data_IF_076772742750
#
_entry.id   IF_076772742750
#
_cell.length_a   1.000
_cell.length_b   1.000
_cell.length_c   1.000
_cell.angle_alpha   90.00
_cell.angle_beta   90.00
_cell.angle_gamma   90.00
#
_symmetry.space_group_name_H-M   'P 1'
#
loop_
_entity.id
_entity.type
_entity.pdbx_description
1 polymer ?
#
# COMPACT_ATOMS: atom_id res chain seq x y z
N UNK A 1 32.55 -20.15 3.44
CA UNK A 1 31.02 -20.24 2.95
C UNK A 1 31.32 -21.04 1.51
N UNK A 2 32.05 -21.25 0.96
CA UNK A 2 31.64 -21.84 -0.28
C UNK A 2 32.45 -23.15 0.11
N UNK A 3 33.07 -23.62 0.97
CA UNK A 3 34.06 -24.55 1.67
C UNK A 3 32.92 -25.15 2.46
N UNK A 4 31.84 -25.03 3.45
CA UNK A 4 31.16 -25.72 3.56
C UNK A 4 30.14 -26.12 3.32
N UNK A 5 29.41 -25.08 1.78
CA UNK A 5 28.37 -25.75 1.10
C UNK A 5 28.80 -26.83 0.05
N UNK A 6 30.08 -26.90 -0.42
CA UNK A 6 30.58 -27.79 -1.46
C UNK A 6 30.92 -29.01 -0.22
N UNK A 7 31.35 -29.48 1.00
CA UNK A 7 31.15 -30.45 1.62
C UNK A 7 30.14 -31.03 1.83
N UNK A 8 28.78 -30.13 2.33
CA UNK A 8 27.58 -30.18 2.58
C UNK A 8 26.74 -30.78 1.36
N UNK A 9 27.01 -30.32 0.26
CA UNK A 9 26.57 -30.89 -1.07
C UNK A 9 27.03 -32.10 -0.93
N UNK A 10 28.70 -32.64 -0.99
CA UNK A 10 28.70 -33.78 -1.01
C UNK A 10 28.66 -34.46 -0.09
N UNK A 11 27.96 -34.52 0.97
CA UNK A 11 27.68 -35.27 2.32
C UNK A 11 26.76 -36.17 2.16
N UNK A 12 26.43 -37.14 1.99
CA UNK A 12 25.26 -38.07 1.78
C UNK A 12 24.32 -37.38 0.89
N UNK A 13 24.04 -36.74 -0.27
CA UNK A 13 23.27 -36.61 -1.45
C UNK A 13 23.00 -36.85 -2.43
N UNK A 14 23.30 -38.13 -2.69
CA UNK A 14 23.24 -39.18 -3.42
C UNK A 14 21.44 -39.32 -3.94
N UNK A 15 21.03 -38.91 -4.89
CA UNK A 15 20.08 -39.13 -5.81
C UNK A 15 19.37 -37.77 -5.65
N UNK A 16 19.76 -36.55 -4.98
CA UNK A 16 18.97 -35.82 -4.99
C UNK A 16 19.55 -34.96 -5.77
N UNK A 17 18.81 -34.48 -6.31
CA UNK A 17 18.91 -33.31 -7.97
C UNK A 17 18.43 -31.70 -7.28
N UNK A 18 17.74 -31.08 -6.54
CA UNK A 18 17.62 -30.23 -6.70
C UNK A 18 18.08 -29.68 -4.65
N UNK A 19 18.38 -28.34 -4.44
CA UNK A 19 18.46 -28.19 -2.72
C UNK A 19 17.79 -26.54 -3.44
N UNK A 20 17.49 -25.79 -2.02
CA UNK A 20 17.36 -24.38 -2.03
C UNK A 20 18.19 -24.67 -0.60
N UNK A 21 19.55 -23.50 -0.61
CA UNK A 21 19.92 -22.90 -0.08
C UNK A 21 19.83 -21.58 0.20
N UNK A 22 19.43 -21.89 2.06
CA UNK A 22 19.02 -20.11 2.04
C UNK A 22 20.37 -19.74 2.66
N UNK A 23 20.51 -18.18 2.85
CA UNK A 23 21.45 -17.71 3.12
C UNK A 23 21.17 -15.84 2.87
N UNK A 24 21.53 -14.77 3.90
CA UNK A 24 21.06 -14.39 4.02
C UNK A 24 21.42 -13.02 2.74
N UNK A 25 22.75 -13.40 2.27
CA UNK A 25 23.22 -12.38 0.76
C UNK A 25 23.22 -13.55 -0.03
N UNK A 26 22.05 -14.40 -0.38
CA UNK A 26 22.16 -15.25 -1.54
C UNK A 26 22.52 -14.39 -2.79
N UNK A 27 21.61 -13.06 -2.49
CA UNK A 27 21.62 -12.53 -3.55
C UNK A 27 22.98 -11.84 -4.80
N UNK A 28 23.59 -11.67 -3.47
CA UNK A 28 25.39 -11.54 -4.20
C UNK A 28 25.95 -12.47 -4.17
N UNK A 29 25.85 -13.64 -3.03
CA UNK A 29 26.78 -14.65 -2.41
C UNK A 29 26.85 -15.81 -4.06
N UNK A 30 25.52 -15.82 -4.64
CA UNK A 30 25.13 -17.15 -5.64
C UNK A 30 25.68 -16.52 -7.04
N UNK A 31 25.54 -15.43 -7.53
CA UNK A 31 26.19 -14.99 -8.84
C UNK A 31 27.35 -15.03 -9.37
N UNK A 32 28.99 -15.32 -8.42
CA UNK A 32 29.99 -15.55 -8.64
C UNK A 32 29.83 -17.16 -7.90
N UNK A 33 28.90 -17.78 -7.06
CA UNK A 33 29.49 -19.28 -6.68
C UNK A 33 30.32 -20.40 -7.65
N UNK A 34 29.25 -20.58 -9.04
CA UNK A 34 29.48 -21.22 -9.33
C UNK A 34 31.05 -21.32 -10.42
N UNK A 35 31.34 -20.10 -10.53
CA UNK A 35 32.61 -19.38 -11.22
C UNK A 35 33.97 -19.92 -10.10
N UNK A 36 33.79 -19.44 -8.75
CA UNK A 36 34.26 -19.32 -7.52
C UNK A 36 34.73 -21.01 -7.95
N UNK A 37 33.84 -22.16 -7.36
CA UNK A 37 34.10 -23.22 -7.25
C UNK A 37 34.50 -24.07 -8.74
N UNK A 38 34.14 -23.44 -9.84
CA UNK A 38 34.92 -24.30 -10.98
C UNK A 38 36.38 -23.89 -10.88
N UNK A 39 36.95 -22.47 -10.63
CA UNK A 39 38.27 -22.13 -10.69
C UNK A 39 38.94 -22.61 -9.46
N UNK A 40 38.52 -23.51 -8.75
CA UNK A 40 39.24 -24.09 -7.49
C UNK A 40 39.22 -25.26 -7.61
N UNK A 41 40.62 -25.81 -7.39
CA UNK A 41 41.16 -26.83 -7.34
C UNK A 41 41.02 -28.30 -6.32
N UNK A 42 40.12 -27.78 -5.28
CA UNK A 42 39.88 -28.70 -4.20
C UNK A 42 38.56 -28.69 -3.87
N UNK A 43 37.51 -27.47 -4.76
CA UNK A 43 36.33 -27.18 -4.20
C UNK A 43 35.44 -28.01 -5.42
N UNK A 44 34.50 -28.83 -5.55
CA UNK A 44 33.93 -29.32 -6.08
C UNK A 44 32.18 -29.73 -6.05
N UNK A 45 30.98 -29.27 -6.98
CA UNK A 45 30.32 -29.25 -6.91
C UNK A 45 29.61 -30.51 -7.39
N UNK A 46 28.24 -31.37 -7.16
CA UNK A 46 28.28 -32.09 -7.92
C UNK A 46 27.52 -31.56 -9.38
N UNK A 47 27.66 -32.37 -10.79
CA UNK A 47 27.63 -31.61 -11.71
C UNK A 47 25.99 -31.50 -12.22
N UNK A 48 25.28 -32.06 -11.77
CA UNK A 48 24.26 -32.01 -12.29
C UNK A 48 23.42 -31.50 -11.11
N UNK A 49 23.35 -30.99 -9.94
CA UNK A 49 22.52 -30.49 -8.88
C UNK A 49 22.38 -29.10 -8.72
N UNK A 50 21.14 -28.79 -9.21
CA UNK A 50 20.28 -27.57 -8.90
C UNK A 50 20.23 -27.03 -7.99
N UNK A 51 20.88 -25.55 -7.83
CA UNK A 51 21.13 -24.91 -6.33
C UNK A 51 19.96 -23.78 -6.75
N UNK A 52 19.29 -23.75 -5.82
CA UNK A 52 18.06 -22.55 -5.39
C UNK A 52 18.91 -21.84 -4.78
N UNK A 53 18.85 -20.64 -5.13
CA UNK A 53 19.10 -19.64 -3.64
C UNK A 53 17.40 -18.96 -2.97
N UNK A 54 17.60 -19.07 -2.01
CA UNK A 54 16.82 -18.05 -1.33
C UNK A 54 17.72 -17.00 -0.38
N UNK A 55 16.70 -16.46 0.58
CA UNK A 55 16.59 -15.63 1.84
C UNK A 55 16.04 -15.63 2.43
N UNK A 56 15.95 -15.90 3.85
CA UNK A 56 14.92 -15.61 5.07
C UNK A 56 13.88 -14.48 4.77
N UNK A 57 12.89 -15.30 5.29
CA UNK A 57 11.57 -13.91 4.96
C UNK A 57 11.67 -12.98 5.76
N UNK A 58 12.26 -12.47 6.52
CA UNK A 58 12.74 -11.76 7.26
C UNK A 58 14.15 -10.81 6.89
N UNK A 59 14.77 -11.96 6.40
CA UNK A 59 15.89 -11.02 5.96
C UNK A 59 15.91 -10.60 4.28
N UNK A 60 15.19 -11.09 3.55
CA UNK A 60 14.52 -10.39 2.27
C UNK A 60 13.83 -9.24 2.22
N UNK A 61 13.17 -8.79 3.42
CA UNK A 61 12.72 -7.23 3.61
C UNK A 61 13.90 -6.39 3.55
N UNK A 62 15.34 -6.77 4.06
CA UNK A 62 16.05 -5.18 4.37
C UNK A 62 16.85 -5.34 2.78
N UNK A 63 16.63 -6.19 2.12
CA UNK A 63 17.12 -6.46 0.58
C UNK A 63 16.66 -5.14 -0.06
N UNK A 64 16.84 -5.10 -1.71
CA UNK A 64 16.62 -4.26 -2.81
C UNK A 64 14.49 -5.02 -2.93
N UNK A 65 13.44 -4.56 -3.22
CA UNK A 65 12.61 -4.44 -3.29
C UNK A 65 12.29 -5.95 -4.49
N UNK A 66 13.01 -5.95 -5.55
CA UNK A 66 13.46 -6.80 -6.77
C UNK A 66 13.38 -8.60 -5.41
N UNK A 67 14.12 -8.61 -4.78
CA UNK A 67 15.06 -9.68 -3.85
C UNK A 67 13.79 -9.93 -3.74
N UNK A 68 12.79 -9.80 -3.04
CA UNK A 68 11.49 -10.16 -2.72
C UNK A 68 10.82 -11.47 -3.49
N UNK A 69 10.67 -11.23 -4.85
CA UNK A 69 10.07 -12.11 -5.60
C UNK A 69 11.02 -13.04 -6.11
N UNK A 70 12.23 -12.85 -6.13
CA UNK A 70 13.37 -13.27 -6.31
C UNK A 70 13.66 -14.70 -5.79
N UNK A 71 14.03 -14.40 -3.98
CA UNK A 71 14.09 -15.06 -3.29
C UNK A 71 13.72 -15.22 -1.95
N UNK A 72 12.48 -15.18 -1.56
CA UNK A 72 11.46 -15.23 -0.81
C UNK A 72 11.41 -16.89 -0.79
N UNK A 73 11.21 -17.36 0.43
CA UNK A 73 10.90 -19.08 0.34
C UNK A 73 9.63 -18.96 -0.21
N UNK A 74 8.78 -18.06 -0.69
CA UNK A 74 7.18 -18.04 -0.37
C UNK A 74 7.09 -18.01 -2.08
N UNK A 75 8.17 -17.80 -2.91
CA UNK A 75 8.53 -17.87 -4.40
C UNK A 75 9.43 -19.15 -4.90
N UNK A 76 9.56 -19.99 -4.08
CA UNK A 76 10.87 -21.01 -4.23
C UNK A 76 9.75 -22.54 -4.55
N UNK A 77 9.32 -22.79 -5.76
CA UNK A 77 9.05 -24.13 -5.40
C UNK A 77 9.39 -25.21 -5.02
N UNK A 78 9.09 -26.11 -4.08
CA UNK A 78 9.52 -26.91 -3.23
C UNK A 78 9.77 -26.73 -1.53
N UNK A 79 10.39 -25.03 -1.36
CA UNK A 79 10.61 -24.68 -0.23
C UNK A 79 9.33 -24.79 0.78
N UNK A 80 8.31 -24.84 0.23
CA UNK A 80 7.50 -24.87 1.45
C UNK A 80 6.82 -23.52 2.03
N UNK A 81 6.06 -23.31 3.01
CA UNK A 81 5.91 -22.37 4.23
C UNK A 81 6.77 -22.67 5.55
N UNK A 82 8.26 -21.76 4.73
CA UNK A 82 9.11 -21.78 6.22
C UNK A 82 9.58 -20.46 6.11
N UNK A 83 10.00 -20.08 7.35
CA UNK A 83 11.02 -19.00 7.42
C UNK A 83 12.50 -18.60 6.96
N UNK A 84 12.56 -19.89 6.40
CA UNK A 84 14.24 -20.10 5.67
C UNK A 84 15.37 -19.93 7.02
N UNK A 85 14.62 -19.30 8.48
CA UNK A 85 15.65 -19.47 9.69
C UNK A 85 15.77 -20.14 10.71
N UNK A 86 17.19 -21.18 10.58
CA UNK A 86 17.08 -21.94 11.99
C UNK A 86 18.26 -21.95 12.58
N UNK A 87 19.02 -21.19 12.42
CA UNK A 87 20.39 -21.20 12.87
C UNK A 87 19.92 -20.31 14.38
N UNK A 88 19.45 -19.24 14.33
CA UNK A 88 19.20 -17.82 15.09
C UNK A 88 17.86 -18.27 16.44
N UNK A 89 17.38 -18.92 15.95
CA UNK A 89 16.38 -19.66 16.75
C UNK A 89 16.78 -20.47 17.52
N UNK A 90 17.79 -21.27 16.95
CA UNK A 90 18.23 -22.28 18.11
C UNK A 90 19.23 -21.47 19.22
N UNK A 91 19.67 -20.41 18.93
CA UNK A 91 20.34 -19.72 19.75
C UNK A 91 19.72 -19.23 21.40
N UNK A 92 18.53 -19.20 20.80
CA UNK A 92 17.82 -18.62 22.10
C UNK A 92 17.77 -19.90 23.34
N UNK A 93 17.84 -21.03 22.81
CA UNK A 93 18.06 -22.18 23.86
C UNK A 93 19.23 -22.17 24.42
N UNK A 94 20.34 -21.96 23.65
CA UNK A 94 21.75 -21.58 24.63
C UNK A 94 21.90 -20.63 25.23
N UNK A 95 21.07 -19.80 24.99
CA UNK A 95 20.92 -18.52 25.93
C UNK A 95 20.90 -19.28 27.80
N UNK A 96 20.52 -20.04 27.62
CA UNK A 96 20.20 -20.79 29.08
C UNK A 96 21.36 -21.24 29.49
N UNK A 97 22.54 -21.53 28.70
CA UNK A 97 23.81 -22.30 29.32
C UNK A 97 24.93 -21.10 29.05
N UNK A 98 24.31 -20.09 29.04
CA UNK A 98 25.24 -18.55 28.55
C UNK A 98 25.85 -18.05 29.95
N UNK A 99 24.79 -18.54 30.89
CA UNK A 99 25.66 -17.91 31.94
C UNK A 99 26.59 -18.46 33.07
N UNK A 100 26.76 -19.87 32.66
CA UNK A 100 27.40 -21.02 33.39
C UNK A 100 28.68 -21.00 32.62
N UNK A 101 28.69 -20.40 30.83
CA UNK A 101 29.76 -20.70 30.36
C UNK A 101 30.67 -19.55 30.27
N UNK A 102 30.16 -18.36 31.09
CA UNK A 102 31.35 -16.74 31.45
C UNK A 102 32.13 -17.39 31.96
N UNK A 103 32.02 -18.44 32.99
CA UNK A 103 32.93 -18.92 34.29
C UNK A 103 33.99 -19.69 33.47
N UNK A 104 33.98 -20.73 32.88
CA UNK A 104 34.56 -21.57 32.03
C UNK A 104 35.89 -21.10 31.41
N UNK A 105 37.03 -22.03 31.81
CA UNK A 105 37.88 -22.01 30.52
C UNK A 105 37.39 -22.23 29.01
N UNK A 106 38.30 -21.93 28.28
CA UNK A 106 38.25 -22.03 26.79
C UNK A 106 37.62 -23.89 26.40
N UNK A 107 38.96 -24.70 26.60
CA UNK A 107 38.11 -26.23 26.34
C UNK A 107 37.09 -26.20 26.94
N UNK A 108 36.48 -26.30 27.90
CA UNK A 108 35.14 -26.42 28.92
C UNK A 108 34.46 -26.01 28.13
N UNK A 109 34.38 -24.69 28.04
CA UNK A 109 33.11 -23.79 27.32
C UNK A 109 33.01 -24.28 25.96
N UNK A 110 33.91 -24.44 25.15
CA UNK A 110 33.72 -25.40 23.75
C UNK A 110 32.81 -26.96 23.76
N UNK A 111 33.29 -27.59 24.88
CA UNK A 111 32.94 -28.61 25.03
C UNK A 111 31.60 -29.12 25.81
N UNK A 112 31.33 -27.37 26.73
CA UNK A 112 29.70 -27.74 27.24
C UNK A 112 28.93 -27.52 26.48
N UNK A 113 29.25 -26.13 25.41
CA UNK A 113 28.49 -26.00 24.33
C UNK A 113 28.47 -26.98 22.68
N UNK A 114 29.08 -27.54 22.95
CA UNK A 114 29.21 -28.72 21.87
C UNK A 114 27.96 -30.12 22.70
N UNK A 115 28.52 -30.51 23.80
CA UNK A 115 27.44 -31.14 24.32
C UNK A 115 25.91 -30.70 23.75
N UNK A 116 25.70 -29.01 24.66
CA UNK A 116 24.34 -28.78 24.07
C UNK A 116 23.73 -28.55 22.90
N UNK A 117 24.67 -28.77 21.97
CA UNK A 117 24.38 -28.75 20.51
C UNK A 117 23.82 -30.09 19.71
N UNK A 118 24.75 -30.95 20.16
CA UNK A 118 24.46 -32.50 20.20
C UNK A 118 23.06 -33.16 20.78
N UNK A 119 22.46 -32.58 22.21
CA UNK A 119 22.03 -32.46 22.75
C UNK A 119 20.35 -32.55 21.81
N UNK A 120 20.79 -31.19 21.30
CA UNK A 120 19.67 -30.27 20.38
C UNK A 120 19.34 -31.36 19.07
N UNK A 121 20.25 -31.49 18.82
CA UNK A 121 20.65 -32.45 17.48
C UNK A 121 20.01 -33.52 17.44
N UNK A 122 19.94 -34.55 18.87
CA UNK A 122 19.64 -35.99 19.13
C UNK A 122 17.95 -36.05 19.36
N UNK A 123 17.56 -34.73 19.86
CA UNK A 123 16.11 -34.48 20.35
C UNK A 123 15.41 -33.71 19.21
N UNK A 124 15.95 -33.30 17.89
CA UNK A 124 15.66 -33.02 16.76
C UNK A 124 15.71 -34.92 16.42
N UNK A 125 16.22 -35.32 16.18
CA UNK A 125 16.09 -36.67 15.45
C UNK A 125 15.31 -37.40 16.54
N UNK A 126 15.18 -37.87 17.76
CA UNK A 126 13.59 -38.38 18.36
C UNK A 126 12.54 -38.03 17.91
N UNK A 127 12.80 -36.36 17.97
CA UNK A 127 10.96 -36.09 17.69
C UNK A 127 11.02 -35.69 16.43
N UNK A 128 11.82 -35.69 15.36
CA UNK A 128 10.95 -35.87 14.05
C UNK A 128 9.73 -35.92 13.61
N UNK A 129 9.10 -37.46 14.46
CA UNK A 129 8.18 -38.06 13.70
C UNK A 129 6.63 -37.38 14.06
N UNK A 130 7.17 -37.12 15.29
CA UNK A 130 5.76 -36.56 16.35
C UNK A 130 5.94 -34.78 15.83
N UNK A 131 6.58 -34.14 15.13
CA UNK A 131 6.69 -32.57 14.75
C UNK A 131 6.33 -32.35 13.46
N UNK A 132 6.81 -33.39 12.30
CA UNK A 132 6.18 -33.84 11.49
C UNK A 132 4.93 -34.16 11.04
N UNK A 133 4.20 -35.33 11.97
CA UNK A 133 2.57 -35.38 11.84
C UNK A 133 1.65 -34.23 12.40
N UNK A 134 2.45 -33.46 13.58
CA UNK A 134 1.78 -32.16 13.94
C UNK A 134 1.99 -30.81 12.82
N UNK A 135 3.12 -31.02 11.78
CA UNK A 135 2.82 -30.01 10.91
C UNK A 135 2.05 -30.47 9.73
N UNK A 136 2.14 -31.62 9.48
CA UNK A 136 1.15 -32.19 8.27
C UNK A 136 -0.32 -31.88 8.63
N UNK A 137 -0.60 -31.96 9.82
CA UNK A 137 -2.09 -31.68 10.47
C UNK A 137 -2.35 -30.21 10.24
N UNK A 138 -1.91 -29.12 10.34
CA UNK A 138 -1.89 -27.74 10.00
C UNK A 138 -1.15 -27.52 8.87
N UNK A 139 -0.34 -27.82 8.04
CA UNK A 139 -0.21 -27.44 6.92
C UNK A 139 -1.39 -28.38 5.41
N UNK A 140 -1.87 -29.36 6.19
CA UNK A 140 -3.58 -29.45 5.47
C UNK A 140 -4.63 -28.58 5.62
N UNK A 141 -4.97 -28.39 6.79
CA UNK A 141 -5.68 -27.44 7.23
C UNK A 141 -5.75 -25.87 6.51
N UNK A 142 -4.32 -25.95 6.45
CA UNK A 142 -3.99 -24.13 5.81
C UNK A 142 -4.00 -24.42 4.28
N UNK A 143 -3.75 -25.34 3.69
CA UNK A 143 -3.99 -25.48 2.36
C UNK A 143 -5.25 -25.38 2.03
N UNK A 144 -6.16 -26.28 2.53
CA UNK A 144 -7.73 -26.30 2.27
C UNK A 144 -7.86 -24.79 2.16
N UNK A 145 -7.80 -23.74 3.35
CA UNK A 145 -8.31 -22.48 3.24
C UNK A 145 -7.61 -21.40 2.29
N UNK A 146 -6.39 -21.70 1.80
CA UNK A 146 -5.82 -21.18 0.70
C UNK A 146 -6.40 -21.43 -0.44
N UNK A 147 -6.71 -22.80 -0.51
CA UNK A 147 -7.22 -22.88 -1.96
C UNK A 147 -8.64 -22.75 -2.01
N UNK A 148 -9.54 -22.50 -0.97
CA UNK A 148 -10.94 -21.73 -1.28
C UNK A 148 -10.59 -20.33 -1.14
N UNK A 149 -9.52 -19.68 -1.02
CA UNK A 149 -9.67 -17.96 -1.39
C UNK A 149 -8.96 -17.96 -2.91
N UNK A 150 -8.04 -19.05 -3.25
CA UNK A 150 -7.21 -19.16 -4.49
C UNK A 150 -8.53 -19.18 -5.20
N UNK A 151 -9.78 -20.13 -5.15
CA UNK A 151 -10.63 -20.54 -6.20
C UNK A 151 -11.86 -19.46 -5.94
N UNK A 152 -11.84 -18.40 -5.02
CA UNK A 152 -13.22 -17.25 -4.69
C UNK A 152 -12.07 -16.28 -5.87
N UNK A 153 -11.28 -15.89 -5.48
CA UNK A 153 -9.85 -15.18 -6.29
C UNK A 153 -10.18 -15.43 -7.86
N UNK A 154 -9.88 -16.99 -8.25
CA UNK A 154 -10.15 -17.41 -9.85
C UNK A 154 -11.24 -17.12 -10.28
N UNK A 155 -12.11 -17.62 -9.38
CA UNK A 155 -13.86 -17.58 -10.25
C UNK A 155 -14.03 -16.66 -10.87
N UNK A 156 -13.48 -14.99 -10.68
CA UNK A 156 -13.90 -13.80 -10.82
C UNK A 156 -13.14 -13.53 -12.17
N UNK A 157 -11.96 -14.20 -12.41
CA UNK A 157 -11.02 -13.77 -14.04
C UNK A 157 -11.31 -14.55 -15.09
N UNK A 158 -10.98 -14.11 -16.16
CA UNK A 158 -11.61 -14.35 -17.38
C UNK A 158 -10.60 -15.37 -18.17
N UNK A 159 -10.66 -16.76 -18.73
CA UNK A 159 -10.38 -17.88 -19.04
C UNK A 159 -8.54 -17.49 -19.91
N UNK A 160 -8.64 -16.56 -20.65
CA UNK A 160 -7.86 -15.87 -21.11
C UNK A 160 -6.83 -15.22 -20.24
N UNK A 161 -7.02 -14.52 -19.72
CA UNK A 161 -6.18 -13.75 -18.50
C UNK A 161 -5.54 -14.84 -17.54
N UNK A 162 -6.24 -16.19 -17.08
CA UNK A 162 -5.72 -17.16 -16.38
C UNK A 162 -4.82 -17.94 -17.00
N UNK A 163 -5.24 -18.38 -17.76
CA UNK A 163 -4.31 -19.04 -18.97
C UNK A 163 -2.65 -18.12 -19.34
N UNK A 164 -2.55 -16.82 -19.57
CA UNK A 164 -1.68 -16.10 -20.02
C UNK A 164 -0.69 -15.99 -18.33
N UNK A 165 -1.26 -15.98 -17.54
CA UNK A 165 -0.74 -15.60 -15.89
C UNK A 165 -0.04 -16.73 -15.64
N UNK A 166 -0.56 -17.92 -15.68
CA UNK A 166 -0.14 -19.28 -15.28
C UNK A 166 1.14 -19.77 -16.48
N UNK A 167 0.86 -19.31 -18.12
CA UNK A 167 2.03 -19.48 -18.50
C UNK A 167 3.55 -18.07 -17.94
N UNK A 168 3.03 -17.37 -18.36
CA UNK A 168 3.48 -16.51 -17.24
C UNK A 168 4.59 -16.81 -16.07
N UNK A 169 3.80 -17.74 -15.08
CA UNK A 169 4.60 -18.25 -13.72
C UNK A 169 5.16 -19.15 -14.29
N UNK A 170 4.61 -20.53 -14.74
CA UNK A 170 5.21 -21.33 -15.79
C UNK A 170 6.95 -20.91 -16.38
N UNK A 171 6.99 -19.92 -16.51
CA UNK A 171 8.03 -19.52 -17.48
C UNK A 171 9.21 -18.65 -16.64
N UNK A 172 8.71 -18.02 -15.84
CA UNK A 172 9.36 -17.28 -14.83
C UNK A 172 10.19 -18.62 -14.01
N UNK A 173 8.94 -19.62 -13.42
CA UNK A 173 9.66 -20.86 -12.36
C UNK A 173 10.81 -21.56 -12.86
N UNK A 174 11.00 -21.66 -14.55
CA UNK A 174 11.82 -22.59 -15.10
C UNK A 174 12.72 -22.05 -14.93
N UNK A 175 13.03 -20.51 -15.45
CA UNK A 175 13.96 -19.92 -15.68
C UNK A 175 14.63 -19.16 -14.11
N UNK A 176 14.26 -19.10 -13.43
CA UNK A 176 14.38 -18.28 -11.87
C UNK A 176 15.95 -18.91 -11.44
N UNK A 177 16.13 -19.74 -12.08
CA UNK A 177 17.64 -20.48 -11.14
C UNK A 177 18.98 -19.79 -12.00
N UNK A 178 18.57 -19.20 -13.11
CA UNK A 178 19.79 -18.58 -14.51
C UNK A 178 19.14 -17.18 -14.06
N UNK A 179 18.28 -17.13 -14.47
CA UNK A 179 18.32 -15.60 -14.53
C UNK A 179 16.92 -15.73 -13.65
N UNK A 180 17.20 -14.84 -12.05
CA UNK A 180 16.64 -14.60 -11.10
C UNK A 180 15.13 -13.59 -11.28
N UNK A 181 15.70 -12.49 -12.49
CA UNK A 181 14.94 -11.69 -13.03
C UNK A 181 13.57 -11.89 -13.47
N UNK A 182 13.30 -13.21 -13.99
CA UNK A 182 12.00 -13.46 -14.90
C UNK A 182 11.01 -13.92 -13.36
N UNK A 183 11.58 -13.76 -12.34
CA UNK A 183 10.51 -13.44 -10.83
C UNK A 183 10.14 -12.24 -10.88
N UNK A 184 10.41 -11.24 -11.39
CA UNK A 184 9.93 -9.45 -11.30
C UNK A 184 8.52 -9.17 -12.07
N UNK A 185 8.05 -10.32 -12.59
CA UNK A 185 6.19 -10.64 -12.86
C UNK A 185 5.49 -10.37 -11.52
N UNK A 186 6.19 -11.16 -10.77
CA UNK A 186 5.80 -11.27 -9.14
C UNK A 186 5.50 -9.51 -8.24
N UNK A 187 6.06 -8.75 -8.93
CA UNK A 187 6.44 -7.34 -8.12
C UNK A 187 5.44 -6.64 -8.84
N UNK A 188 5.00 -6.06 -7.58
CA UNK A 188 3.43 -4.97 -7.85
C UNK A 188 4.30 -3.83 -8.54
N UNK A 189 3.77 -3.33 -9.67
CA UNK A 189 4.72 -2.25 -10.24
C UNK A 189 3.49 -1.64 -9.97
N UNK A 190 4.06 -0.68 -8.74
CA UNK A 190 3.50 0.65 -8.47
C UNK A 190 3.81 1.65 -8.91
N UNK A 191 3.39 1.98 -10.38
CA UNK A 191 3.83 3.40 -10.84
C UNK A 191 3.14 4.94 -9.82
N UNK A 192 3.58 4.85 -8.87
CA UNK A 192 3.95 6.02 -7.40
C UNK A 192 3.45 7.40 -8.72
N UNK A 193 2.22 7.57 -8.82
CA UNK A 193 2.16 9.30 -9.34
C UNK A 193 3.16 10.04 -8.47
N UNK A 194 3.74 10.51 -9.43
CA UNK A 194 3.97 11.79 -8.35
C UNK A 194 3.56 12.24 -7.95
N UNK A 195 3.43 13.37 -6.53
CA UNK A 195 3.10 13.92 -5.46
C UNK A 195 2.58 15.33 -6.09
N UNK A 196 1.14 16.12 -5.51
CA UNK A 196 0.46 17.41 -5.75
C UNK A 196 2.52 17.90 -5.68
N UNK A 197 2.99 17.90 -4.65
CA UNK A 197 3.60 18.63 -4.43
C UNK A 197 4.99 18.67 -5.58
N UNK A 198 5.65 17.24 -5.97
CA UNK A 198 6.45 17.09 -6.82
C UNK A 198 6.24 17.98 -8.25
N UNK A 199 4.38 17.95 -8.38
CA UNK A 199 3.98 18.16 -9.89
C UNK A 199 3.78 19.93 -9.58
N UNK A 200 3.47 20.06 -8.71
CA UNK A 200 3.24 22.14 -7.65
C UNK A 200 5.35 22.25 -8.37
N UNK A 201 6.19 21.17 -8.24
CA UNK A 201 7.10 21.70 -8.55
C UNK A 201 7.61 21.79 -9.84
N UNK A 202 7.75 20.55 -10.52
CA UNK A 202 7.16 20.78 -12.10
C UNK A 202 6.77 21.72 -13.10
N UNK A 203 5.39 22.16 -12.21
CA UNK A 203 4.77 23.13 -12.93
C UNK A 203 4.58 24.62 -12.72
N UNK A 204 5.55 24.64 -11.52
CA UNK A 204 6.21 26.08 -11.29
C UNK A 204 7.43 26.05 -11.79
N UNK A 205 8.42 24.95 -12.57
CA UNK A 205 9.62 25.19 -13.28
C UNK A 205 9.74 25.51 -14.47
N UNK A 206 8.34 24.53 -15.25
CA UNK A 206 8.03 24.76 -16.39
C UNK A 206 7.38 26.16 -16.76
N UNK A 207 6.58 26.84 -15.57
CA UNK A 207 5.80 28.13 -15.88
C UNK A 207 6.76 29.82 -15.34
N UNK A 208 7.99 29.04 -14.42
CA UNK A 208 9.10 30.15 -14.47
C UNK A 208 10.02 30.86 -15.60
N UNK A 209 9.48 30.07 -16.68
CA UNK A 209 9.75 30.93 -18.11
C UNK A 209 8.63 31.53 -19.38
N UNK A 210 7.52 31.20 -18.52
CA UNK A 210 6.17 31.38 -19.26
C UNK A 210 5.80 33.24 -19.12
N UNK A 211 5.41 33.72 -20.45
CA UNK A 211 5.08 35.07 -20.17
C UNK A 211 3.79 35.13 -20.31
N UNK A 212 2.88 34.49 -20.52
CA UNK A 212 1.35 34.59 -20.28
C UNK A 212 0.39 34.73 -19.47
N UNK A 213 1.00 33.91 -18.40
CA UNK A 213 0.64 33.84 -17.09
C UNK A 213 0.87 34.50 -16.50
N UNK A 214 0.00 35.33 -14.63
CA UNK A 214 0.83 35.76 -13.76
C UNK A 214 1.67 34.82 -12.90
N UNK A 215 2.97 35.54 -12.68
CA UNK A 215 3.96 34.78 -11.95
C UNK A 215 3.14 34.01 -10.42
N UNK A 216 3.10 33.17 -9.78
CA UNK A 216 1.90 32.52 -8.48
C UNK A 216 0.78 31.86 -9.23
N UNK A 217 0.91 31.72 -10.65
CA UNK A 217 -0.81 31.16 -10.60
C UNK A 217 -1.03 29.87 -10.40
N UNK A 218 0.08 29.09 -10.43
CA UNK A 218 -0.27 27.26 -10.27
C UNK A 218 0.36 27.26 -8.47
N UNK A 219 0.13 28.13 -7.61
CA UNK A 219 0.56 27.88 -6.25
C UNK A 219 -1.03 28.53 -5.91
N UNK A 220 -1.21 29.44 -6.75
CA UNK A 220 -3.05 30.07 -6.23
C UNK A 220 -3.84 28.81 -6.39
N UNK A 221 -3.51 28.44 -7.66
CA UNK A 221 -4.43 27.34 -8.27
C UNK A 221 -4.38 26.10 -6.93
N UNK A 222 -3.34 25.94 -6.63
CA UNK A 222 -3.23 24.55 -5.81
C UNK A 222 -3.74 24.76 -4.20
N UNK A 223 -3.56 26.08 -3.71
CA UNK A 223 -4.13 26.58 -2.98
C UNK A 223 -5.55 26.50 -3.19
N UNK A 224 -6.41 27.06 -3.67
CA UNK A 224 -7.89 27.25 -4.31
C UNK A 224 -8.33 25.09 -4.00
N UNK A 225 -7.40 24.38 -5.07
CA UNK A 225 -7.40 22.89 -4.27
C UNK A 225 -7.64 22.63 -3.38
N UNK A 226 -7.05 22.82 -2.18
CA UNK A 226 -6.84 22.44 -0.56
C UNK A 226 -7.60 23.43 -0.11
N UNK A 227 -8.00 24.52 -0.10
CA UNK A 227 -9.18 24.93 -0.05
C UNK A 227 -10.66 24.38 0.15
N UNK A 228 -10.78 23.97 -1.20
CA UNK A 228 -11.98 22.63 -1.21
C UNK A 228 -11.45 21.46 -0.96
N UNK A 229 -10.81 21.26 -0.35
CA UNK A 229 -10.55 19.70 0.34
C UNK A 229 -11.13 19.95 2.20
N UNK A 230 -10.29 20.99 2.16
CA UNK A 230 -10.29 22.02 3.73
C UNK A 230 -12.38 21.60 3.89
N UNK A 231 -12.71 22.64 2.82
CA UNK A 231 -14.36 22.59 2.66
C UNK A 231 -14.79 20.99 3.31
N UNK A 232 -14.69 20.14 2.56
CA UNK A 232 -15.14 18.96 2.59
C UNK A 232 -14.65 18.54 4.09
N UNK A 233 -13.66 18.47 4.35
CA UNK A 233 -13.10 17.96 5.40
C UNK A 233 -14.00 18.80 6.85
N UNK A 234 -14.23 19.99 7.09
CA UNK A 234 -14.91 21.06 7.91
C UNK A 234 -16.63 20.26 7.91
N UNK A 235 -17.29 20.74 6.52
CA UNK A 235 -18.55 20.54 6.57
C UNK A 235 -18.83 18.67 6.90
N UNK A 236 -17.54 17.68 6.93
CA UNK A 236 -18.18 16.46 7.19
C UNK A 236 -18.09 16.10 9.05
N UNK A 237 -16.50 17.05 9.37
CA UNK A 237 -16.78 17.29 10.69
C UNK A 237 -18.52 17.77 11.41
N UNK A 238 -18.83 18.81 10.55
CA UNK A 238 -19.92 19.50 11.47
C UNK A 238 -21.50 18.82 11.20
N UNK A 239 -21.30 17.61 10.04
CA UNK A 239 -22.65 16.85 9.85
C UNK A 239 -22.04 15.89 11.00
N UNK A 240 -21.15 14.75 11.40
CA UNK A 240 -20.94 14.29 12.21
C UNK A 240 -20.90 14.46 13.53
N UNK A 241 -20.97 16.15 14.16
CA UNK A 241 -21.04 16.67 15.39
C UNK A 241 -22.04 16.54 15.75
N UNK A 242 -22.11 15.22 17.26
CA UNK A 242 -23.17 14.51 18.09
C UNK A 242 -23.92 15.95 18.86
N UNK A 243 -25.54 16.11 18.86
CA UNK A 243 -25.21 16.93 20.04
C UNK A 243 -25.36 16.70 21.23
N UNK A 244 -25.06 16.05 21.57
CA UNK A 244 -24.27 15.50 23.20
C UNK A 244 -22.51 15.99 22.91
N UNK A 245 -21.94 16.08 21.52
CA UNK A 245 -20.44 16.10 21.79
C UNK A 245 -19.90 17.79 22.66
N UNK A 246 -18.83 17.68 23.15
CA UNK A 246 -18.41 18.85 24.31
C UNK A 246 -18.20 20.09 23.65
N UNK A 247 -17.95 21.28 24.61
CA UNK A 247 -17.82 22.48 24.41
C UNK A 247 -15.90 22.48 23.37
N UNK A 248 -15.34 21.77 23.80
CA UNK A 248 -13.83 21.66 23.34
C UNK A 248 -14.10 21.17 21.99
N UNK A 249 -14.96 20.26 21.38
CA UNK A 249 -15.25 19.81 19.79
C UNK A 249 -15.70 20.81 19.61
N UNK A 250 -16.76 21.27 19.85
CA UNK A 250 -17.54 22.35 19.39
C UNK A 250 -16.85 23.01 18.80
N UNK A 251 -16.23 23.83 19.58
CA UNK A 251 -15.18 25.08 19.18
C UNK A 251 -14.00 24.57 18.60
N UNK A 252 -13.60 23.53 18.34
CA UNK A 252 -12.60 22.99 17.37
C UNK A 252 -13.04 22.52 15.65
N UNK A 253 -14.44 22.70 15.98
CA UNK A 253 -15.11 22.53 14.55
C UNK A 253 -15.27 24.06 14.13
N UNK A 254 -15.99 24.78 15.00
CA UNK A 254 -15.72 26.39 14.88
C UNK A 254 -14.58 26.80 14.38
N UNK A 255 -13.92 26.75 15.54
CA UNK A 255 -12.60 27.53 14.80
C UNK A 255 -11.63 27.02 13.72
N UNK A 256 -12.01 25.91 13.16
CA UNK A 256 -11.97 25.36 11.75
C UNK A 256 -12.65 26.18 10.71
N UNK A 257 -13.83 26.28 11.17
CA UNK A 257 -14.82 27.06 10.10
C UNK A 257 -14.26 28.49 9.75
N UNK A 258 -14.02 29.20 11.25
CA UNK A 258 -13.37 30.91 11.13
C UNK A 258 -12.16 30.91 10.11
N UNK A 259 -11.50 29.92 10.09
CA UNK A 259 -9.88 29.48 9.87
C UNK A 259 -10.48 29.50 8.09
N UNK A 260 -11.30 28.72 7.84
CA UNK A 260 -11.69 28.22 6.54
C UNK A 260 -12.63 29.38 5.84
N UNK A 261 -13.52 30.34 6.33
CA UNK A 261 -13.64 31.29 5.91
C UNK A 261 -12.96 32.33 5.86
N UNK A 262 -11.65 32.59 6.75
CA UNK A 262 -10.66 33.52 6.10
C UNK A 262 -10.13 33.32 4.86
N UNK A 263 -9.48 31.89 5.08
CA UNK A 263 -8.75 31.42 3.72
C UNK A 263 -9.33 31.46 2.47
N UNK A 264 -10.95 31.21 2.25
CA UNK A 264 -11.78 31.51 1.08
C UNK A 264 -11.90 33.11 1.19
N UNK A 265 -12.15 34.41 1.99
CA UNK A 265 -11.84 35.45 1.73
C UNK A 265 -10.61 36.06 0.78
N UNK A 266 -9.35 35.52 1.55
CA UNK A 266 -8.41 35.78 0.76
C UNK A 266 -8.08 35.25 -0.41
N UNK A 267 -8.56 33.91 -0.48
CA UNK A 267 -8.11 33.40 -2.16
C UNK A 267 -9.59 34.15 -3.02
N UNK A 268 -10.53 34.70 -2.80
CA UNK A 268 -11.80 35.48 -3.55
C UNK A 268 -11.03 36.73 -3.65
N UNK A 269 -10.18 37.76 -3.20
CA UNK A 269 -9.85 38.92 -3.40
C UNK A 269 -8.77 38.72 -3.71
N UNK A 270 -7.83 37.92 -3.58
CA UNK A 270 -6.93 37.24 -4.73
C UNK A 270 -7.10 37.36 -6.49
N UNK A 271 -8.54 36.50 -6.58
CA UNK A 271 -8.95 35.90 -7.71
C UNK A 271 -8.54 36.92 -9.12
N UNK A 272 -9.29 38.53 -8.82
CA UNK A 272 -9.13 39.80 -10.17
C UNK A 272 -7.45 39.65 -9.82
N UNK A 273 -6.71 39.13 -9.87
CA UNK A 273 -5.43 39.46 -9.98
C UNK A 273 -4.89 38.20 -11.20
N UNK A 274 -5.71 37.34 -10.94
CA UNK A 274 -5.09 35.91 -12.06
C UNK A 274 -6.34 35.59 -13.42
N UNK A 275 -7.82 35.96 -12.44
CA UNK A 275 -8.36 35.92 -13.80
C UNK A 275 -9.28 37.16 -14.32
N UNK A 276 -8.80 37.87 -14.07
CA UNK A 276 -9.47 39.64 -14.08
C UNK A 276 -10.94 39.97 -13.82
N UNK A 277 -11.10 40.82 -14.71
CA UNK A 277 -12.47 40.96 -14.53
C UNK A 277 -13.74 40.22 -14.52
N UNK A 278 -13.21 38.92 -15.17
CA UNK A 278 -14.54 37.66 -15.42
C UNK A 278 -15.21 37.33 -14.54
N UNK A 279 -14.86 38.02 -13.00
CA UNK A 279 -15.72 37.36 -12.31
C UNK A 279 -16.95 38.36 -12.08
N UNK A 280 -17.20 39.48 -12.14
CA UNK A 280 -17.94 40.49 -12.39
C UNK A 280 -19.47 40.37 -13.13
N UNK A 281 -19.25 39.55 -13.95
CA UNK A 281 -20.36 39.23 -14.77
C UNK A 281 -21.32 37.61 -14.73
N UNK A 282 -20.61 36.91 -13.13
CA UNK A 282 -20.97 35.61 -13.31
C UNK A 282 -22.49 36.16 -12.17
N UNK A 283 -24.00 36.05 -12.60
CA UNK A 283 -24.80 36.09 -11.72
C UNK A 283 -24.83 35.49 -10.74
N UNK A 284 -25.43 35.24 -9.82
CA UNK A 284 -25.47 33.84 -8.77
C UNK A 284 -26.47 33.04 -8.71
N UNK A 285 -27.14 33.31 -10.02
CA UNK A 285 -27.77 32.03 -10.04
C UNK A 285 -28.33 30.73 -10.77
N UNK A 286 -26.72 30.28 -10.86
CA UNK A 286 -25.84 28.62 -11.22
C UNK A 286 -25.46 27.98 -9.90
N UNK A 287 -26.00 28.46 -9.00
CA UNK A 287 -26.08 27.33 -8.07
C UNK A 287 -26.77 26.12 -8.19
N UNK A 288 -26.00 25.14 -9.11
CA UNK A 288 -26.29 23.71 -9.68
C UNK A 288 -27.41 23.36 -8.67
N UNK A 289 -28.92 23.26 -8.59
CA UNK A 289 -29.77 22.73 -7.62
C UNK A 289 -28.92 21.29 -7.67
N UNK A 290 -28.23 20.69 -8.71
CA UNK A 290 -27.41 19.09 -8.29
C UNK A 290 -26.60 19.06 -7.05
N UNK A 291 -25.97 20.28 -6.23
CA UNK A 291 -25.15 20.35 -5.71
C UNK A 291 -26.16 19.91 -4.32
N UNK A 292 -27.44 20.01 -4.24
CA UNK A 292 -28.20 19.48 -3.28
C UNK A 292 -28.77 18.38 -3.49
N UNK A 293 -28.83 17.95 -4.39
CA UNK A 293 -29.62 16.21 -4.65
C UNK A 293 -28.65 15.42 -4.18
N UNK A 294 -27.18 15.53 -4.18
CA UNK A 294 -26.41 14.78 -3.68
C UNK A 294 -26.23 15.26 -2.00
N UNK A 295 -26.94 16.01 -1.24
CA UNK A 295 -26.80 16.25 0.21
C UNK A 295 -27.95 14.96 0.78
N UNK A 296 -29.03 15.01 -0.04
CA UNK A 296 -29.81 14.52 0.50
C UNK A 296 -30.15 13.15 0.16
N UNK A 297 -29.60 12.21 -0.55
CA UNK A 297 -28.72 11.04 -0.12
C UNK A 297 -28.80 10.04 0.55
N UNK A 298 -28.43 10.56 2.24
CA UNK A 298 -28.46 10.09 3.56
C UNK A 298 -29.69 10.96 4.31
N UNK A 299 -31.18 9.89 4.37
CA UNK A 299 -32.01 9.83 4.98
C UNK A 299 -31.72 9.67 6.76
N UNK A 300 -30.54 11.13 6.66
CA UNK A 300 -30.69 11.82 8.11
C UNK A 300 -31.63 12.62 8.43
N UNK A 301 -32.83 12.90 9.45
CA UNK A 301 -33.95 13.65 9.40
C UNK A 301 -32.89 14.67 10.15
N UNK A 302 -33.58 15.90 9.45
CA UNK A 302 -33.40 17.40 9.52
C UNK A 302 -33.58 17.60 11.26
N UNK A 303 -32.56 17.68 11.98
CA UNK A 303 -32.55 17.50 13.30
C UNK A 303 -31.35 18.28 14.05
N UNK A 304 -31.73 18.88 15.04
CA UNK A 304 -30.75 19.61 16.00
C UNK A 304 -28.94 20.02 15.46
N UNK A 305 -28.93 20.42 14.19
CA UNK A 305 -27.49 20.63 14.50
C UNK A 305 -27.28 21.37 15.50
N UNK A 306 -26.08 21.39 16.20
CA UNK A 306 -25.52 21.48 16.93
C UNK A 306 -24.77 23.09 16.46
N UNK A 307 -24.52 23.50 15.88
CA UNK A 307 -23.72 24.67 15.07
C UNK A 307 -24.66 25.15 13.64
N UNK A 308 -24.65 26.81 13.88
CA UNK A 308 -25.50 27.27 12.72
C UNK A 308 -24.81 26.95 11.29
N UNK A 309 -25.61 26.89 10.41
CA UNK A 309 -25.32 26.51 8.86
C UNK A 309 -24.25 27.57 8.70
N UNK A 310 -23.23 28.02 8.17
CA UNK A 310 -22.26 28.83 7.42
C UNK A 310 -22.88 28.49 5.81
N UNK A 311 -23.18 29.38 5.29
CA UNK A 311 -23.28 29.32 3.55
C UNK A 311 -21.47 29.59 3.70
N UNK A 312 -21.23 28.86 2.47
CA UNK A 312 -19.97 28.71 1.84
C UNK A 312 -19.62 28.91 0.67
N UNK A 313 -19.34 30.54 0.20
CA UNK A 313 -19.18 30.67 -1.24
C UNK A 313 -18.45 29.58 -1.94
N UNK A 314 -19.02 29.55 -3.17
CA UNK A 314 -18.25 28.80 -4.02
C UNK A 314 -16.76 29.52 -4.93
N UNK A 315 -16.04 28.94 -5.03
CA UNK A 315 -14.82 28.96 -4.99
C UNK A 315 -15.04 29.39 -6.17
N UNK A 316 -14.13 31.02 -6.54
CA UNK A 316 -13.51 31.40 -8.39
C UNK A 316 -12.52 30.67 -8.94
N UNK A 317 -12.58 29.30 -9.60
CA UNK A 317 -11.98 28.39 -9.89
C UNK A 317 -12.04 27.93 -11.75
N UNK A 318 -11.14 28.13 -12.62
CA UNK A 318 -11.24 28.05 -13.88
C UNK A 318 -12.79 26.79 -14.03
N UNK A 319 -12.91 25.96 -13.47
CA UNK A 319 -13.50 24.77 -13.45
C UNK A 319 -15.42 24.72 -12.93
N UNK A 320 -15.30 26.18 -11.90
CA UNK A 320 -16.61 26.80 -11.64
C UNK A 320 -17.09 27.43 -12.72
N UNK A 321 -16.28 28.08 -13.88
CA UNK A 321 -16.65 28.69 -15.19
C UNK A 321 -16.75 27.85 -15.99
N UNK A 322 -16.17 27.24 -16.11
CA UNK A 322 -16.50 25.70 -17.24
C UNK A 322 -15.07 26.23 -18.81
N UNK A 323 -14.77 25.35 -19.29
CA UNK A 323 -13.90 25.21 -20.41
C UNK A 323 -14.49 26.32 -21.07
N UNK A 324 -15.82 27.03 -21.97
CA UNK A 324 -16.20 27.82 -22.54
C UNK A 324 -15.99 28.82 -22.28
N UNK A 325 -16.46 29.43 -21.40
CA UNK A 325 -16.51 30.48 -20.59
C UNK A 325 -14.90 31.14 -20.18
N UNK A 326 -13.96 29.90 -19.75
CA UNK A 326 -12.16 30.09 -19.96
C UNK A 326 -11.92 30.67 -20.71
N UNK A 327 -12.54 30.21 -21.86
CA UNK A 327 -11.55 30.34 -23.47
C UNK A 327 -12.37 32.00 -23.93
N UNK A 328 -13.77 31.83 -23.30
CA UNK A 328 -13.85 33.53 -23.96
C UNK A 328 -13.34 35.05 -22.98
N UNK A 329 -12.89 34.37 -21.98
CA UNK A 329 -12.10 35.19 -21.36
C UNK A 329 -10.70 35.48 -21.25
N UNK A 330 -9.54 34.15 -22.35
CA UNK A 330 -8.96 34.34 -21.85
C UNK A 330 -7.95 33.68 -21.00
N UNK A 331 -9.14 32.98 -20.20
CA UNK A 331 -8.31 31.91 -18.94
C UNK A 331 -8.19 30.41 -19.28
N UNK A 332 -7.59 30.26 -20.89
CA UNK A 332 -7.60 28.77 -20.90
C UNK A 332 -6.45 28.21 -20.55
N UNK A 333 -5.63 28.49 -20.87
CA UNK A 333 -4.47 28.38 -20.16
C UNK A 333 -4.16 28.22 -18.38
N UNK A 334 -4.86 28.80 -17.68
CA UNK A 334 -5.59 28.41 -16.39
C UNK A 334 -6.35 27.09 -16.02
N UNK A 335 -7.38 26.80 -16.77
CA UNK A 335 -8.23 25.92 -17.07
C UNK A 335 -7.27 24.82 -17.46
N UNK A 336 -6.35 24.42 -18.17
CA UNK A 336 -5.05 23.91 -18.42
C UNK A 336 -4.07 23.51 -17.40
N UNK A 337 -4.04 24.04 -16.64
CA UNK A 337 -3.40 23.97 -15.20
C UNK A 337 -4.29 23.63 -13.98
N UNK A 338 -5.05 24.22 -13.85
CA UNK A 338 -5.81 23.27 -13.44
C UNK A 338 -6.45 22.03 -13.42
N UNK A 339 -6.41 21.35 -14.81
CA UNK A 339 -6.88 19.97 -15.17
C UNK A 339 -5.33 19.30 -14.56
N UNK A 340 -4.78 19.59 -15.10
CA UNK A 340 -3.12 19.07 -14.38
C UNK A 340 -3.21 18.92 -12.90
N UNK A 341 -3.55 19.93 -11.63
CA UNK A 341 -3.20 19.54 -10.73
C UNK A 341 -4.79 18.41 -10.46
N UNK A 342 -5.86 19.18 -11.10
CA UNK A 342 -6.60 18.22 -11.00
C UNK A 342 -6.51 16.57 -11.00
N UNK A 343 -5.67 16.24 -12.09
CA UNK A 343 -5.34 14.85 -12.18
C UNK A 343 -4.57 13.95 -10.91
N UNK A 344 -3.25 15.03 -10.57
CA UNK A 344 -3.04 14.37 -9.22
C UNK A 344 -3.87 14.06 -8.27
N UNK A 345 -4.63 15.34 -8.02
CA UNK A 345 -5.97 15.08 -6.93
C UNK A 345 -6.22 14.29 -7.11
N UNK A 346 -6.61 13.76 -8.05
CA UNK A 346 -7.66 12.38 -8.64
C UNK A 346 -6.55 11.21 -8.18
N UNK A 347 -5.51 11.10 -8.39
CA UNK A 347 -4.58 9.79 -7.78
C UNK A 347 -4.47 10.20 -6.12
N UNK A 348 -4.22 10.84 -5.95
CA UNK A 348 -3.92 11.03 -4.25
C UNK A 348 -5.55 10.96 -3.28
N UNK A 349 -6.19 11.12 -3.88
CA UNK A 349 -7.98 10.61 -3.50
C UNK A 349 -7.90 9.19 -3.54
N UNK A 350 -7.93 8.44 -4.85
CA UNK A 350 -7.93 7.09 -5.14
C UNK A 350 -6.54 6.20 -4.71
N UNK A 351 -5.63 6.74 -4.11
CA UNK A 351 -4.70 5.85 -2.95
C UNK A 351 -5.49 5.65 -2.32
N UNK A 352 -5.45 7.46 -1.02
CA UNK A 352 -5.65 7.08 -0.20
C UNK A 352 -7.20 6.19 0.15
N UNK A 353 -8.00 5.94 -0.76
CA UNK A 353 -9.31 5.46 -0.66
C UNK A 353 -8.75 4.14 -1.06
N UNK A 354 -8.08 3.61 -1.72
CA UNK A 354 -7.28 2.15 -1.83
C UNK A 354 -6.45 1.78 -0.73
N UNK A 355 -5.84 2.51 0.12
CA UNK A 355 -5.26 2.59 1.45
C UNK A 355 -6.30 2.05 2.74
N UNK A 356 -6.99 3.36 3.17
CA UNK A 356 -7.96 2.66 3.97
C UNK A 356 -9.18 1.86 3.46
N UNK A 357 -9.30 1.12 2.29
CA UNK A 357 -9.95 0.07 2.10
C UNK A 357 -9.12 -0.99 2.86
N UNK A 358 -7.74 -1.09 2.33
CA UNK A 358 -6.66 -2.49 2.71
C UNK A 358 -6.61 -2.60 4.33
N UNK A 359 -6.60 -1.43 4.82
CA UNK A 359 -6.67 -0.86 6.18
C UNK A 359 -7.82 -0.96 7.10
N UNK A 360 -8.87 -1.15 6.55
CA UNK A 360 -10.32 -1.39 6.70
C UNK A 360 -10.14 -3.03 6.87
N UNK A 361 -10.15 -3.68 6.06
CA UNK A 361 -9.77 -4.75 5.38
C UNK A 361 -8.92 -5.50 6.54
N UNK A 362 -8.09 -5.10 7.13
CA UNK A 362 -6.90 -5.39 8.29
C UNK A 362 -7.28 -5.56 9.65
N UNK A 363 -8.13 -4.19 9.82
CA UNK A 363 -8.86 -4.10 10.88
C UNK A 363 -10.19 -4.81 11.39
N UNK A 364 -10.76 -5.24 10.39
CA UNK A 364 -12.06 -6.70 10.11
C UNK A 364 -11.21 -7.64 10.86
N UNK A 365 -10.19 -7.94 10.23
CA UNK A 365 -9.35 -9.36 10.81
C UNK A 365 -8.36 -9.88 11.76
N UNK A 366 -7.98 -8.56 12.11
CA UNK A 366 -7.22 -8.67 13.59
C UNK A 366 -7.59 -8.16 14.73
N UNK A 367 -8.63 -7.25 14.21
CA UNK A 367 -9.35 -6.80 15.35
C UNK A 367 -10.51 -7.55 15.78
N UNK A 368 -11.60 -6.99 14.45
CA UNK A 368 -13.17 -7.40 14.48
C UNK A 368 -12.97 -8.85 14.76
N UNK A 369 -12.72 -9.63 14.31
CA UNK A 369 -12.47 -10.82 14.52
C UNK A 369 -12.07 -11.83 15.75
N UNK A 370 -11.50 -11.34 16.41
CA UNK A 370 -10.58 -11.34 17.29
C UNK A 370 -10.82 -10.86 19.26
N UNK A 371 -11.89 -9.62 18.44
CA UNK A 371 -12.75 -9.08 20.02
C UNK A 371 -13.14 -10.29 20.79
N UNK A 372 -12.69 -10.49 22.24
CA UNK A 372 -13.54 -11.61 22.86
C UNK A 372 -14.69 -11.09 23.81
N UNK A 373 -14.54 -9.07 24.02
CA UNK A 373 -15.32 -9.05 24.86
C UNK A 373 -16.01 -7.70 24.11
N UNK A 374 -17.07 -7.02 24.91
CA UNK A 374 -17.83 -5.92 24.65
C UNK A 374 -17.23 -4.83 24.43
N UNK A 375 -16.00 -4.87 24.76
CA UNK A 375 -14.45 -3.63 25.06
C UNK A 375 -13.77 -3.58 23.97
N UNK A 376 -13.18 -4.54 23.91
CA UNK A 376 -12.70 -5.12 22.31
C UNK A 376 -13.43 -4.92 21.86
N UNK A 377 -14.73 -5.10 21.48
CA UNK A 377 -15.46 -5.04 20.06
C UNK A 377 -15.58 -3.48 19.67
N UNK A 378 -16.34 -3.02 20.40
CA UNK A 378 -16.76 -1.54 20.74
C UNK A 378 -15.19 -0.67 19.71
N UNK A 379 -14.12 -0.99 20.68
CA UNK A 379 -12.91 -0.34 20.14
C UNK A 379 -12.62 -0.32 18.89
N UNK A 380 -12.56 -1.83 18.59
CA UNK A 380 -12.70 -2.35 16.89
C UNK A 380 -13.32 -1.80 15.79
N UNK A 381 -14.84 -1.25 16.29
CA UNK A 381 -15.72 -1.25 15.48
C UNK A 381 -15.46 0.53 15.55
N UNK A 382 -15.08 1.00 16.64
CA UNK A 382 -14.85 2.42 16.64
C UNK A 382 -13.73 2.78 15.54
N UNK A 383 -12.39 2.27 15.97
CA UNK A 383 -11.60 2.13 14.32
C UNK A 383 -11.76 2.10 12.99
N UNK A 384 -12.38 0.85 12.69
CA UNK A 384 -13.67 0.39 11.53
C UNK A 384 -14.34 2.50 11.15
N UNK A 385 -15.19 2.87 12.19
CA UNK A 385 -16.03 4.20 11.92
C UNK A 385 -15.12 5.05 11.56
N UNK A 386 -14.00 5.35 11.96
CA UNK A 386 -12.62 5.91 11.60
C UNK A 386 -12.27 5.67 10.43
N UNK A 387 -11.99 4.90 9.84
CA UNK A 387 -11.42 4.68 8.39
C UNK A 387 -12.28 4.85 7.41
N UNK A 388 -14.25 4.88 7.97
CA UNK A 388 -15.08 4.59 6.90
C UNK A 388 -15.20 6.58 7.17
N UNK A 389 -15.33 7.15 7.74
CA UNK A 389 -14.66 8.84 8.31
C UNK A 389 -14.07 9.24 7.33
N UNK A 390 -12.86 8.36 6.92
CA UNK A 390 -11.51 8.96 6.07
C UNK A 390 -11.60 8.54 4.76
N UNK A 391 -12.34 7.13 4.85
CA UNK A 391 -12.72 6.79 3.37
C UNK A 391 -13.80 7.33 2.68
N UNK A 392 -14.90 8.10 3.30
CA UNK A 392 -15.91 9.02 2.21
C UNK A 392 -15.49 10.20 2.50
N UNK A 393 -14.60 10.72 3.03
CA UNK A 393 -14.53 12.04 2.50
C UNK A 393 -13.25 11.95 1.47
N UNK A 394 -12.24 10.99 1.39
CA UNK A 394 -11.30 10.98 -0.03
C UNK A 394 -12.40 10.39 -1.26
N UNK A 395 -13.57 9.86 -1.09
CA UNK A 395 -14.70 9.41 -1.96
C UNK A 395 -14.93 10.72 -2.55
N UNK A 396 -15.32 11.69 -1.67
CA UNK A 396 -15.66 13.02 -2.07
C UNK A 396 -15.11 13.83 -2.55
N UNK A 397 -13.69 14.00 -2.26
CA UNK A 397 -12.69 15.05 -2.78
C UNK A 397 -12.62 14.32 -4.33
N UNK A 398 -12.85 12.76 -4.77
CA UNK A 398 -12.72 12.28 -6.02
C UNK A 398 -13.75 12.74 -7.12
N UNK A 399 -14.62 12.82 -6.51
CA UNK A 399 -16.28 12.95 -7.14
C UNK A 399 -15.92 14.38 -7.16
N UNK A 400 -15.49 15.12 -6.86
CA UNK A 400 -15.40 16.34 -7.00
C UNK A 400 -14.57 17.16 -7.81
N UNK A 401 -13.69 16.47 -7.78
CA UNK A 401 -12.60 16.20 -8.63
C UNK A 401 -12.83 15.92 -10.47
N UNK A 402 -13.37 14.64 -10.10
CA UNK A 402 -14.26 14.50 -11.75
C UNK A 402 -15.02 15.49 -12.30
N UNK A 403 -16.14 15.87 -11.47
CA UNK A 403 -16.79 16.96 -11.78
C UNK A 403 -16.36 18.08 -12.24
N UNK A 404 -15.10 18.83 -11.82
CA UNK A 404 -14.02 19.15 -12.16
C UNK A 404 -13.39 19.39 -13.57
N UNK A 405 -13.28 17.63 -13.40
CA UNK A 405 -12.48 17.62 -14.67
C UNK A 405 -13.24 17.72 -16.05
N UNK A 406 -14.83 17.10 -15.69
CA UNK A 406 -15.95 17.44 -16.78
C UNK A 406 -15.80 18.38 -17.08
N UNK A 407 -16.00 19.82 -16.12
CA UNK A 407 -16.39 20.87 -16.46
C UNK A 407 -15.26 21.94 -17.28
N UNK A 408 -14.11 21.47 -16.82
CA UNK A 408 -12.80 21.62 -17.90
C UNK A 408 -12.83 20.87 -18.98
N UNK A 409 -14.07 20.12 -20.14
CA UNK A 409 -13.97 19.39 -21.22
C UNK A 409 -12.60 18.25 -21.16
N UNK A 410 -12.34 17.59 -20.11
CA UNK A 410 -11.39 16.66 -20.19
C UNK A 410 -11.15 15.83 -21.41
N UNK A 411 -10.30 15.39 -21.73
CA UNK A 411 -10.19 14.36 -22.72
C UNK A 411 -11.11 12.68 -22.79
N UNK A 412 -11.31 12.25 -23.83
CA UNK A 412 -11.99 10.92 -23.34
C UNK A 412 -11.46 9.58 -22.66
N UNK A 413 -10.16 9.73 -23.03
CA UNK A 413 -8.94 8.99 -22.94
C UNK A 413 -8.89 9.11 -21.13
N UNK A 414 -8.71 10.18 -20.58
CA UNK A 414 -8.93 10.40 -19.17
C UNK A 414 -9.83 10.19 -18.64
N UNK A 415 -11.11 10.36 -19.11
CA UNK A 415 -12.29 10.22 -18.33
C UNK A 415 -12.39 8.62 -18.27
N UNK A 416 -12.08 7.83 -19.24
CA UNK A 416 -11.84 6.34 -18.87
C UNK A 416 -10.96 5.96 -17.86
N UNK A 417 -10.15 6.63 -18.16
CA UNK A 417 -9.23 6.39 -16.79
C UNK A 417 -9.80 6.65 -15.65
N UNK A 418 -10.51 8.14 -15.51
CA UNK A 418 -10.57 8.22 -13.92
C UNK A 418 -12.53 8.02 -14.36
N UNK A 419 -12.79 7.05 -13.84
CA UNK A 419 -14.52 6.12 -13.86
C UNK A 419 -14.71 7.09 -12.80
N UNK A 420 -16.31 7.00 -12.85
CA UNK A 420 -17.31 7.44 -11.99
C UNK A 420 -17.09 6.48 -10.57
N UNK A 421 -16.70 6.68 -9.37
CA UNK A 421 -16.56 6.03 -8.34
C UNK A 421 -18.00 5.93 -7.68
N UNK A 422 -18.58 4.68 -7.67
CA UNK A 422 -19.98 3.95 -7.09
C UNK A 422 -20.10 3.39 -5.55
N UNK A 423 -20.44 3.66 -4.84
CA UNK A 423 -20.81 3.01 -3.42
C UNK A 423 -19.97 1.73 -2.93
N UNK A 424 -20.74 0.96 -4.24
CA UNK A 424 -20.11 -0.91 -4.14
C UNK A 424 -18.60 -0.72 -4.41
N UNK A 425 -17.87 0.27 -4.95
CA UNK A 425 -16.38 0.06 -4.97
C UNK A 425 -15.81 0.58 -3.92
N UNK A 426 -16.64 1.06 -2.71
CA UNK A 426 -16.09 1.71 -1.38
C UNK A 426 -16.58 -0.23 -0.61
N UNK A 427 -16.96 -1.24 -0.89
CA UNK A 427 -17.29 -2.19 -0.07
C UNK A 427 -16.13 -2.80 0.12
N UNK A 428 -15.48 -2.98 1.46
CA UNK A 428 -14.23 -3.65 1.60
C UNK A 428 -14.80 -5.30 1.88
N UNK A 429 -14.29 -6.13 0.84
CA UNK A 429 -14.52 -7.59 0.89
C UNK A 429 -13.78 -8.47 1.70
N UNK A 430 -14.12 -8.52 2.79
CA UNK A 430 -12.92 -9.18 3.93
C UNK A 430 -12.45 -10.96 3.60
N UNK A 431 -13.09 -11.45 2.41
CA UNK A 431 -12.36 -12.84 1.65
C UNK A 431 -11.26 -12.71 1.16
N UNK A 432 -10.51 -11.39 0.56
CA UNK A 432 -9.18 -11.10 -0.06
C UNK A 432 -8.24 -10.87 0.57
N UNK A 433 -8.14 -10.20 1.82
CA UNK A 433 -7.13 -9.75 2.84
C UNK A 433 -6.55 -10.67 3.70
N UNK A 434 -5.25 -11.20 3.51
CA UNK A 434 -4.38 -12.09 4.60
C UNK A 434 -3.43 -11.12 4.77
N UNK A 435 -3.03 -10.21 5.48
CA UNK A 435 -2.07 -9.89 5.83
C UNK A 435 -0.65 -10.57 6.36
N UNK A 436 -1.60 -11.69 7.51
CA UNK A 436 -0.86 -12.78 7.84
C UNK A 436 -0.80 -14.19 6.83
N UNK A 437 -1.38 -14.38 5.16
CA UNK A 437 -1.17 -14.74 4.71
C UNK A 437 -1.04 -14.65 3.48
N UNK A 438 0.46 -13.44 3.57
CA UNK A 438 1.04 -12.77 2.46
C UNK A 438 2.02 -12.40 3.84
N UNK A 439 3.26 -12.52 3.59
CA UNK A 439 4.25 -11.60 3.93
C UNK A 439 4.89 -10.74 3.26
N UNK A 440 3.52 -9.99 2.73
CA UNK A 440 3.50 -8.79 1.69
C UNK A 440 4.28 -7.38 2.31
N UNK A 441 5.54 -7.28 2.00
CA UNK A 441 6.42 -6.00 2.91
C UNK A 441 4.58 -4.84 3.11
N UNK A 442 5.16 -4.79 4.76
CA UNK A 442 5.15 -3.55 5.46
C UNK A 442 6.08 -2.40 5.05
N UNK A 443 5.13 -2.21 4.02
CA UNK A 443 6.49 -0.69 3.04
C UNK A 443 5.68 -0.24 1.88
N UNK A 444 4.41 0.13 1.94
CA UNK A 444 3.57 1.02 1.52
C UNK A 444 3.36 2.45 2.77
N UNK A 445 4.50 2.85 2.35
CA UNK A 445 4.68 4.05 3.25
C UNK A 445 5.20 4.69 2.03
N UNK A 446 4.58 5.27 1.35
CA UNK A 446 5.65 5.98 0.11
C UNK A 446 4.13 6.59 -1.13
#
# INVERSE_FOLDING_TARGET
>A
MDYSLANALRYNMQGIRRIINFYDVNCAYMRKLRQRVGNNEFLKFPTDMEIVPGIGIWHVHGHQPQCFSRYAPLYIEGAGWIDGEVIETLWSILNVVSASTRGMSSPHRQELLNFQMNDSNFMKMICMGRHLSAKWKNALSTSRAAGRAFDSLDSGVPEAERRHWMDMERAALNTQVDDPSAMDIFQLKTNKAASIRTVEMDLLGQHASSVETPQGTVTWLAQGLAIEESTIHVMKDQRSLKSTATDVQKLAVVRRMDRLSSDISKFIDAATAYMGSAIEDHDDTAADEAESEWEEQNDDPQSDLPLPFIHIPALPLPSSLGRRNCNEHGLAALADLELQLRIRQANDALHSIRFTLADKAVLFRTEVRHASNQSANTCAWGKVHQADTVLSRHAQIYKKCRKAMIALEADEILLERYKPLVDQDLKVTTAISNPNGSVHRMENLA
#
